data_IF_023565243476
#
_entry.id   IF_023565243476
#
_cell.length_a   1.000
_cell.length_b   1.000
_cell.length_c   1.000
_cell.angle_alpha   90.00
_cell.angle_beta   90.00
_cell.angle_gamma   90.00
#
_symmetry.space_group_name_H-M   'P 1'
#
loop_
_entity.id
_entity.type
_entity.pdbx_description
1 polymer ?
#
# COMPACT_ATOMS: atom_id res chain seq x y z
N UNK A 1 -32.35 29.94 8.25
CA UNK A 1 -31.12 28.95 8.80
C UNK A 1 -30.50 30.01 10.36
N UNK A 2 -30.56 29.48 11.49
CA UNK A 2 -30.07 30.05 12.86
C UNK A 2 -28.93 29.85 12.36
N UNK A 3 -27.91 31.64 12.97
CA UNK A 3 -25.81 31.53 13.48
C UNK A 3 -25.59 30.53 14.38
N UNK A 4 -26.93 29.86 14.75
CA UNK A 4 -26.19 28.52 15.72
C UNK A 4 -26.08 27.20 15.03
N UNK A 5 -27.34 27.09 14.27
CA UNK A 5 -27.31 25.81 13.07
C UNK A 5 -25.85 25.95 12.69
N UNK A 6 -25.42 27.10 12.32
CA UNK A 6 -24.10 27.33 11.11
C UNK A 6 -22.95 26.99 12.08
N UNK A 7 -23.12 27.51 13.15
CA UNK A 7 -21.56 27.45 13.96
C UNK A 7 -21.56 25.85 14.13
N UNK A 8 -22.40 25.04 14.63
CA UNK A 8 -22.28 23.46 15.21
C UNK A 8 -22.07 22.89 14.23
N UNK A 9 -22.51 22.76 12.76
CA UNK A 9 -22.07 22.11 11.47
C UNK A 9 -20.44 22.31 11.28
N UNK A 10 -20.37 24.11 11.71
CA UNK A 10 -18.86 23.81 11.42
C UNK A 10 -17.94 23.66 12.26
N UNK A 11 -18.23 23.34 13.23
CA UNK A 11 -17.89 22.48 14.73
C UNK A 11 -17.54 20.71 14.55
N UNK A 12 -18.59 20.56 13.95
CA UNK A 12 -18.84 19.13 13.66
C UNK A 12 -18.28 18.69 12.38
N UNK A 13 -17.93 19.73 11.35
CA UNK A 13 -16.85 19.17 10.36
C UNK A 13 -15.81 19.53 10.74
N UNK A 14 -15.43 20.54 11.33
CA UNK A 14 -14.00 20.46 12.20
C UNK A 14 -13.69 19.35 12.53
N UNK A 15 -14.08 18.71 13.88
CA UNK A 15 -14.08 17.42 14.82
C UNK A 15 -13.53 16.35 13.78
N UNK A 16 -14.88 16.31 12.59
CA UNK A 16 -14.46 15.26 11.94
C UNK A 16 -13.17 15.28 10.79
N UNK A 17 -12.45 16.50 10.97
CA UNK A 17 -11.43 16.29 10.06
C UNK A 17 -10.22 16.00 10.83
N UNK A 18 -10.26 16.65 12.05
CA UNK A 18 -9.12 16.69 13.02
C UNK A 18 -9.13 14.85 13.23
N UNK A 19 -10.17 13.98 13.07
CA UNK A 19 -9.97 12.77 13.71
C UNK A 19 -9.45 12.07 12.32
N UNK A 20 -9.37 12.54 11.06
CA UNK A 20 -8.77 12.29 10.16
C UNK A 20 -7.77 12.37 10.01
N UNK A 21 -7.18 13.60 10.35
CA UNK A 21 -5.54 14.04 9.86
C UNK A 21 -5.08 12.74 11.05
N UNK A 22 -5.34 12.96 12.29
CA UNK A 22 -4.84 11.89 13.48
C UNK A 22 -4.81 10.61 12.84
N UNK A 23 -5.79 10.24 12.82
CA UNK A 23 -6.19 8.65 12.47
C UNK A 23 -5.23 8.06 11.21
N UNK A 24 -5.36 9.19 10.01
CA UNK A 24 -4.11 8.85 8.89
C UNK A 24 -3.05 8.83 9.14
N UNK A 25 -2.58 10.13 10.49
CA UNK A 25 -1.22 10.26 10.52
C UNK A 25 -0.27 9.01 11.73
N UNK A 26 -1.63 8.73 12.29
CA UNK A 26 -1.15 6.85 13.39
C UNK A 26 -1.00 5.96 12.69
N UNK A 27 -1.90 6.08 11.61
CA UNK A 27 -1.54 4.57 10.47
C UNK A 27 -0.66 4.64 9.75
N UNK A 28 -0.13 6.24 9.30
CA UNK A 28 1.31 6.12 8.75
C UNK A 28 2.35 5.64 9.61
N UNK A 29 2.47 6.10 10.80
CA UNK A 29 3.05 5.91 11.67
C UNK A 29 3.42 4.82 11.97
N UNK A 30 2.65 3.86 12.24
CA UNK A 30 2.34 1.98 12.12
C UNK A 30 2.82 1.54 11.05
N UNK A 31 2.89 2.46 10.13
CA UNK A 31 3.01 1.36 8.15
C UNK A 31 4.53 2.15 8.15
N UNK A 32 4.68 3.22 8.88
CA UNK A 32 6.21 3.08 8.46
C UNK A 32 7.27 2.61 9.59
N UNK A 33 6.76 1.99 10.39
CA UNK A 33 7.21 1.15 11.59
C UNK A 33 7.21 -0.50 11.31
N UNK A 34 6.04 -0.85 10.85
CA UNK A 34 6.00 -2.12 10.02
C UNK A 34 7.30 -2.31 8.83
N UNK A 35 7.14 -1.45 8.09
CA UNK A 35 8.38 -1.25 6.65
C UNK A 35 9.69 -1.51 7.25
N UNK A 36 10.09 -0.75 8.34
CA UNK A 36 11.49 -1.01 9.15
C UNK A 36 11.81 -2.48 9.45
N UNK A 37 10.44 -2.69 9.47
CA UNK A 37 10.71 -4.45 10.10
C UNK A 37 10.63 -4.91 8.33
N UNK A 38 11.07 -4.59 7.59
CA UNK A 38 11.29 -5.41 5.98
C UNK A 38 12.04 -7.04 6.31
N UNK A 39 11.55 -8.07 5.40
CA UNK A 39 12.12 -9.25 5.64
C UNK A 39 12.85 -9.29 4.44
N UNK A 40 14.12 -9.68 4.27
CA UNK A 40 15.19 -9.42 2.96
C UNK A 40 14.36 -10.83 2.26
N UNK A 41 14.17 -10.24 0.88
CA UNK A 41 13.59 -11.38 0.27
C UNK A 41 15.25 -11.98 -0.47
N UNK A 42 14.90 -12.98 -1.21
CA UNK A 42 16.66 -13.28 -2.17
C UNK A 42 17.06 -12.47 -3.46
N UNK A 43 15.81 -11.71 -3.90
CA UNK A 43 16.08 -10.68 -4.33
C UNK A 43 16.43 -9.12 -3.34
N UNK A 44 17.91 -8.88 -3.07
CA UNK A 44 17.72 -8.03 -2.11
C UNK A 44 17.59 -6.81 -2.05
N UNK A 45 16.87 -6.06 -3.77
CA UNK A 45 16.26 -4.80 -3.79
C UNK A 45 14.68 -4.59 -3.63
N UNK A 46 14.28 -6.18 -3.56
CA UNK A 46 12.56 -6.44 -3.22
C UNK A 46 12.34 -7.13 -1.65
N UNK A 47 12.00 -5.87 -0.79
CA UNK A 47 12.03 -6.47 0.20
C UNK A 47 10.09 -6.78 0.70
N UNK A 48 10.41 -7.94 1.56
CA UNK A 48 8.84 -8.23 1.95
C UNK A 48 8.59 -7.03 3.23
N UNK A 49 7.33 -6.80 3.35
CA UNK A 49 6.97 -5.97 4.49
C UNK A 49 5.17 -5.84 5.06
N UNK A 50 4.86 -5.43 6.18
CA UNK A 50 3.42 -5.99 6.35
C UNK A 50 3.29 -4.27 6.32
N UNK A 51 3.45 -3.30 5.71
CA UNK A 51 3.07 -1.78 5.62
C UNK A 51 2.08 -1.21 4.96
N UNK A 52 1.58 -2.03 4.02
CA UNK A 52 0.50 -2.11 3.38
C UNK A 52 -1.01 -2.34 3.91
N UNK A 53 -0.64 -2.90 5.08
CA UNK A 53 -1.97 -3.66 5.93
C UNK A 53 -2.66 -2.19 6.65
N UNK A 54 -1.51 -1.07 7.35
CA UNK A 54 -2.02 0.12 7.86
C UNK A 54 -2.95 0.83 7.05
N UNK A 55 -1.89 1.28 5.26
CA UNK A 55 -2.65 1.87 4.68
C UNK A 55 -3.96 1.40 3.87
N UNK A 56 -4.03 0.27 3.90
CA UNK A 56 -5.37 -0.51 3.55
C UNK A 56 -6.40 0.02 4.54
N UNK A 57 -6.08 -0.59 6.10
CA UNK A 57 -7.48 -0.04 7.04
C UNK A 57 -7.17 1.52 6.81
N UNK A 58 -7.12 2.13 6.51
CA UNK A 58 -6.90 3.70 6.42
C UNK A 58 -8.05 3.89 5.12
N UNK A 59 -7.91 3.54 4.10
CA UNK A 59 -8.21 3.36 2.62
C UNK A 59 -9.74 2.92 3.14
N UNK A 60 -10.25 1.79 3.92
CA UNK A 60 -11.35 1.07 4.52
C UNK A 60 -12.19 2.06 5.29
N UNK A 61 -11.55 3.04 6.62
CA UNK A 61 -12.06 3.81 7.31
C UNK A 61 -11.89 4.84 7.00
N UNK A 62 -11.31 5.52 6.16
CA UNK A 62 -11.41 6.91 5.75
C UNK A 62 -11.62 6.88 4.14
N UNK A 63 -11.02 6.48 3.35
CA UNK A 63 -11.77 6.35 2.06
C UNK A 63 -10.09 5.97 1.20
N UNK A 64 -10.08 5.91 -0.12
CA UNK A 64 -9.37 4.82 -0.91
C UNK A 64 -8.23 6.94 -0.66
N UNK A 65 -8.61 7.62 -0.74
CA UNK A 65 -7.08 8.66 -0.77
C UNK A 65 -6.41 8.86 0.05
N UNK A 66 -7.27 8.60 1.69
CA UNK A 66 -6.61 8.08 2.45
C UNK A 66 -5.43 6.96 2.40
N UNK A 67 -5.56 5.66 2.06
CA UNK A 67 -4.91 4.94 1.87
C UNK A 67 -3.76 5.31 1.05
N UNK A 68 -3.99 6.14 0.33
CA UNK A 68 -2.97 6.62 -0.94
C UNK A 68 -1.93 7.65 -0.17
N UNK A 69 -2.78 8.39 0.39
CA UNK A 69 -1.80 9.11 1.55
C UNK A 69 -0.59 8.39 2.47
N UNK A 70 -1.26 7.43 3.14
CA UNK A 70 -0.61 6.94 4.24
C UNK A 70 0.46 5.83 3.42
N UNK A 71 0.44 5.91 2.37
CA UNK A 71 1.34 5.03 1.00
C UNK A 71 2.05 6.34 1.15
N UNK A 72 2.07 7.73 0.68
CA UNK A 72 3.27 8.38 0.39
C UNK A 72 3.98 8.68 1.23
N UNK A 73 2.93 9.09 2.72
CA UNK A 73 3.98 9.38 4.28
C UNK A 73 4.56 8.15 4.42
N UNK A 74 4.49 7.30 4.43
CA UNK A 74 5.63 5.97 4.85
C UNK A 74 6.61 5.66 4.25
N UNK A 75 6.24 5.93 2.67
CA UNK A 75 7.52 5.96 1.72
C UNK A 75 8.25 7.26 1.94
N UNK A 76 7.88 8.52 1.94
CA UNK A 76 8.54 9.18 2.35
C UNK A 76 9.39 9.32 3.23
N UNK A 77 9.26 9.24 4.38
CA UNK A 77 9.35 8.69 5.58
C UNK A 77 10.54 7.44 5.48
N UNK A 78 10.81 6.41 5.01
CA UNK A 78 11.50 5.28 4.96
C UNK A 78 12.47 5.68 3.63
N UNK A 79 12.42 6.85 2.83
CA UNK A 79 13.71 7.22 2.16
C UNK A 79 14.95 7.46 3.12
N UNK A 80 14.74 7.92 4.43
CA UNK A 80 15.97 8.37 5.22
C UNK A 80 16.92 7.02 5.62
N UNK A 81 16.01 5.95 5.53
CA UNK A 81 16.85 4.52 6.09
C UNK A 81 16.97 3.80 4.86
N UNK A 82 16.94 4.22 3.30
CA UNK A 82 16.54 3.38 2.12
C UNK A 82 18.07 2.37 1.66
N UNK A 83 17.96 1.30 1.88
CA UNK A 83 18.58 0.60 1.53
C UNK A 83 18.58 -0.20 -0.14
N UNK A 84 17.95 0.44 -1.03
CA UNK A 84 17.59 0.01 -2.39
C UNK A 84 17.57 1.29 -3.76
N UNK A 85 18.28 2.33 -2.79
CA UNK A 85 18.56 3.54 -3.71
C UNK A 85 17.55 3.91 -3.92
N UNK A 86 16.82 4.41 -3.02
CA UNK A 86 15.00 4.85 -3.57
C UNK A 86 14.17 4.15 -4.21
N UNK A 87 14.55 3.20 -4.86
CA UNK A 87 13.63 2.74 -5.90
C UNK A 87 12.84 1.72 -5.72
N UNK A 88 12.84 1.13 -3.90
CA UNK A 88 12.07 0.46 -3.54
C UNK A 88 10.67 1.02 -3.19
N UNK A 89 11.18 2.26 -2.47
CA UNK A 89 10.17 3.13 -2.34
C UNK A 89 9.40 3.42 -2.73
N UNK A 90 10.10 3.65 -4.00
CA UNK A 90 8.72 4.25 -5.29
C UNK A 90 8.41 3.01 -6.10
N UNK A 91 8.53 1.95 -6.13
CA UNK A 91 7.86 0.68 -6.48
C UNK A 91 6.81 0.29 -5.23
N UNK A 92 7.42 0.61 -3.87
CA UNK A 92 6.00 0.52 -2.65
C UNK A 92 4.74 1.54 -2.69
N UNK A 93 5.20 2.81 -2.80
CA UNK A 93 5.01 3.66 -3.03
C UNK A 93 3.34 3.16 -4.07
N UNK A 94 3.96 3.24 -5.79
CA UNK A 94 3.05 3.18 -6.88
C UNK A 94 1.97 2.04 -6.36
N UNK A 95 2.40 0.46 -6.08
CA UNK A 95 1.91 -0.83 -5.93
C UNK A 95 0.96 -0.37 -5.11
N UNK A 96 1.48 0.05 -3.56
CA UNK A 96 0.93 0.26 -2.57
C UNK A 96 -0.62 1.07 -3.06
N UNK A 97 -0.24 2.62 -3.22
CA UNK A 97 -1.68 3.45 -3.85
C UNK A 97 -2.51 3.00 -4.77
N UNK A 98 -2.47 1.82 -5.73
CA UNK A 98 -3.18 1.30 -6.59
C UNK A 98 -3.27 0.21 -5.53
N UNK A 99 -3.28 -0.50 -4.90
CA UNK A 99 -3.59 -1.66 -4.28
C UNK A 99 -5.15 -0.82 -3.28
N UNK A 100 -4.68 0.24 -2.47
CA UNK A 100 -5.42 0.99 -1.25
C UNK A 100 -6.26 1.50 -2.39
N UNK A 101 -6.57 2.05 -3.50
CA UNK A 101 -6.92 3.04 -3.58
C UNK A 101 -8.13 2.29 -4.08
N UNK A 102 -7.81 0.81 -5.36
CA UNK A 102 -8.52 0.17 -5.71
C UNK A 102 -9.46 -0.78 -4.66
N UNK A 103 -8.95 -1.00 -3.76
CA UNK A 103 -9.87 -1.74 -2.36
C UNK A 103 -10.49 -0.76 -1.86
N UNK A 104 -10.22 0.51 -1.44
CA UNK A 104 -11.06 1.43 -0.57
C UNK A 104 -12.00 1.75 -1.72
N UNK A 105 -12.02 1.90 -2.91
CA UNK A 105 -13.13 2.37 -3.88
C UNK A 105 -14.26 1.12 -3.90
N UNK A 106 -13.87 -0.35 -3.72
CA UNK A 106 -14.74 -0.82 -3.82
C UNK A 106 -15.47 -0.96 -2.40
N UNK A 107 -14.61 -1.24 -1.65
CA UNK A 107 -14.83 -0.95 0.19
C UNK A 107 -16.05 -0.57 0.14
N UNK A 108 -16.16 1.10 -0.33
CA UNK A 108 -17.04 2.36 0.15
C UNK A 108 -18.41 2.03 -0.54
N UNK A 109 -18.31 1.39 -1.29
CA UNK A 109 -19.79 1.22 -2.01
C UNK A 109 -20.83 0.23 -1.06
N UNK A 110 -19.66 -0.88 -0.48
CA UNK A 110 -20.77 -1.68 0.71
C UNK A 110 -20.04 -2.19 1.74
N UNK A 111 -19.92 -1.20 2.74
CA UNK A 111 -19.18 -1.71 4.00
C UNK A 111 -19.58 -3.22 5.19
N UNK A 112 -18.77 -3.76 4.50
CA UNK A 112 -19.09 -5.22 4.45
C UNK A 112 -17.76 -6.04 4.91
N UNK A 113 -17.61 -7.11 5.84
CA UNK A 113 -16.55 -7.93 5.71
C UNK A 113 -16.05 -9.06 4.60
N UNK A 114 -17.48 -9.22 3.77
CA UNK A 114 -17.18 -9.43 2.44
C UNK A 114 -16.60 -8.81 1.69
N UNK A 115 -16.83 -7.26 1.24
CA UNK A 115 -16.89 -5.82 0.34
C UNK A 115 -15.61 -5.73 1.03
N UNK A 116 -14.63 -6.01 2.20
CA UNK A 116 -13.56 -5.27 2.59
C UNK A 116 -12.32 -6.87 2.02
N UNK A 117 -13.08 -8.50 2.09
CA UNK A 117 -11.84 -9.26 1.56
C UNK A 117 -12.25 -9.32 -0.20
N UNK A 118 -13.20 -8.79 -0.76
CA UNK A 118 -13.01 -8.94 -1.73
C UNK A 118 -12.93 -7.57 -2.27
N UNK A 119 -12.56 -6.26 -2.32
CA UNK A 119 -12.15 -5.22 -2.75
C UNK A 119 -10.46 -5.49 -2.54
N UNK A 120 -9.92 -5.97 -1.33
CA UNK A 120 -8.82 -6.38 -0.99
C UNK A 120 -8.35 -7.44 -2.04
N UNK A 121 -8.75 -8.57 -2.45
CA UNK A 121 -8.22 -9.47 -3.32
C UNK A 121 -8.47 -8.83 -4.47
N UNK A 122 -9.69 -8.12 -4.91
CA UNK A 122 -9.08 -7.27 -6.69
C UNK A 122 -8.15 -6.14 -6.64
N UNK A 123 -7.87 -5.83 -5.26
CA UNK A 123 -7.01 -4.84 -4.92
C UNK A 123 -5.25 -5.22 -5.42
N UNK A 124 -5.23 -6.35 -4.24
CA UNK A 124 -4.10 -7.23 -4.76
C UNK A 124 -3.95 -7.77 -6.21
N UNK A 125 -4.89 -8.07 -7.21
CA UNK A 125 -4.90 -8.63 -8.32
C UNK A 125 -4.57 -7.61 -8.87
N UNK A 126 -5.05 -6.38 -9.01
CA UNK A 126 -5.00 -5.01 -10.08
C UNK A 126 -3.29 -4.58 -9.67
N UNK A 127 -3.13 -4.82 -8.62
CA UNK A 127 -1.50 -3.99 -8.16
C UNK A 127 -0.51 -4.91 -8.84
N UNK A 128 -0.92 -6.55 -8.60
CA UNK A 128 0.32 -7.65 -9.75
C UNK A 128 0.02 -7.30 -10.96
N UNK A 129 -1.05 -6.86 -11.92
CA UNK A 129 -1.04 -6.95 -12.80
C UNK A 129 -0.73 -5.31 -13.06
N UNK A 130 -0.53 -4.20 -12.21
CA UNK A 130 0.01 -2.77 -12.81
C UNK A 130 1.58 -2.92 -12.08
N UNK A 131 1.78 -4.10 -11.58
CA UNK A 131 3.11 -4.40 -10.94
C UNK A 131 4.47 -4.57 -11.94
N UNK A 132 3.76 -5.27 -13.29
CA UNK A 132 4.49 -5.30 -14.99
C UNK A 132 4.95 -4.32 -15.09
N UNK A 133 4.28 -3.41 -16.06
CA UNK A 133 4.58 -2.05 -16.64
C UNK A 133 4.97 -1.22 -16.01
N UNK A 134 4.54 -1.14 -14.47
CA UNK A 134 4.87 -0.24 -13.44
C UNK A 134 6.64 -0.35 -13.15
N UNK A 135 6.62 -1.52 -13.24
CA UNK A 135 8.40 -2.11 -13.35
C UNK A 135 9.46 -1.74 -14.15
N UNK A 136 8.45 -2.32 -15.53
CA UNK A 136 9.32 -2.59 -16.80
C UNK A 136 9.58 -1.15 -17.62
N UNK A 137 8.61 -0.25 -16.77
CA UNK A 137 8.85 0.75 -17.80
C UNK A 137 9.32 2.35 -16.91
N UNK A 138 9.09 2.01 -15.34
CA UNK A 138 9.47 3.21 -14.57
C UNK A 138 10.27 3.00 -13.48
N UNK A 139 10.32 2.10 -12.95
CA UNK A 139 11.11 1.76 -11.70
C UNK A 139 12.30 0.99 -12.04
N UNK A 140 12.14 0.28 -13.39
CA UNK A 140 13.88 -0.45 -13.26
C UNK A 140 14.40 0.57 -14.45
N UNK A 141 14.07 1.22 -15.12
CA UNK A 141 14.67 2.40 -15.64
C UNK A 141 15.28 3.20 -15.01
N UNK A 142 14.72 3.59 -13.98
CA UNK A 142 14.71 4.56 -12.81
C UNK A 142 16.41 3.66 -12.01
N UNK A 143 15.86 2.54 -11.62
CA UNK A 143 17.14 1.48 -11.28
C UNK A 143 18.93 1.66 -12.32
N UNK A 144 18.47 1.63 -13.39
CA UNK A 144 19.55 1.47 -14.28
C UNK A 144 20.21 2.42 -14.23
N UNK A 145 20.00 3.89 -13.32
CA UNK A 145 20.71 5.09 -13.46
C UNK A 145 21.73 4.50 -12.63
N UNK A 146 21.34 3.89 -11.30
CA UNK A 146 22.55 3.58 -10.44
C UNK A 146 22.78 2.02 -10.55
N UNK A 147 22.26 1.20 -11.19
CA UNK A 147 22.94 0.03 -11.59
C UNK A 147 22.89 -0.92 -13.10
N UNK A 148 23.79 -1.28 -13.82
CA UNK A 148 23.81 -1.43 -14.84
C UNK A 148 22.65 -2.54 -15.27
N UNK A 149 21.82 -3.01 -16.03
CA UNK A 149 21.07 -3.70 -16.41
C UNK A 149 21.63 -5.05 -16.24
N UNK A 150 22.44 -5.66 -16.34
CA UNK A 150 23.18 -6.84 -16.86
C UNK A 150 24.05 -7.01 -15.29
N UNK A 151 24.15 -6.16 -14.71
CA UNK A 151 23.57 -6.89 -13.29
C UNK A 151 22.84 -6.77 -12.25
N UNK A 152 21.77 -5.99 -12.67
CA UNK A 152 20.51 -6.43 -12.23
C UNK A 152 20.00 -7.68 -12.71
N UNK A 153 19.94 -7.88 -14.34
CA UNK A 153 19.63 -9.51 -14.44
C UNK A 153 21.03 -10.18 -14.13
N UNK A 154 21.91 -10.05 -13.46
CA UNK A 154 22.68 -11.48 -13.29
C UNK A 154 22.06 -11.98 -11.33
N UNK A 155 21.45 -11.01 -10.58
CA UNK A 155 21.18 -11.18 -9.68
C UNK A 155 19.80 -12.14 -9.68
N UNK A 156 18.74 -12.13 -10.67
CA UNK A 156 18.44 -12.92 -10.53
C UNK A 156 18.38 -13.99 -11.52
N UNK A 157 19.43 -14.03 -12.19
CA UNK A 157 20.13 -15.65 -13.30
C UNK A 157 20.69 -16.41 -12.08
N UNK A 158 21.07 -15.97 -10.88
CA UNK A 158 21.65 -16.54 -9.78
C UNK A 158 20.32 -17.44 -8.98
N UNK A 159 19.44 -16.86 -9.04
CA UNK A 159 17.98 -17.14 -8.37
C UNK A 159 16.91 -18.08 -8.88
N UNK A 160 17.17 -17.83 -10.73
CA UNK A 160 15.87 -18.25 -11.23
C UNK A 160 16.52 -18.24 -12.73
N UNK A 161 15.61 -19.34 -13.39
CA UNK A 161 16.03 -19.65 -14.90
C UNK A 161 15.62 -18.66 -16.01
N UNK A 162 16.24 -17.76 -16.21
CA UNK A 162 15.76 -16.01 -16.54
C UNK A 162 16.36 -15.43 -17.70
N UNK A 163 16.24 -15.39 -19.00
CA UNK A 163 17.08 -14.84 -19.85
C UNK A 163 16.90 -13.19 -19.67
N UNK A 164 16.18 -12.83 -19.09
CA UNK A 164 15.77 -10.57 -19.69
C UNK A 164 14.99 -10.65 -18.39
N UNK A 165 14.84 -9.25 -17.93
CA UNK A 165 14.05 -8.94 -16.59
C UNK A 165 12.83 -9.12 -17.20
N UNK A 166 12.39 -8.55 -18.38
CA UNK A 166 10.94 -9.24 -18.41
C UNK A 166 10.37 -9.94 -17.82
N UNK A 167 11.12 -11.49 -17.92
CA UNK A 167 10.93 -12.09 -17.90
C UNK A 167 11.15 -12.79 -15.83
N UNK A 168 12.34 -11.82 -15.41
CA UNK A 168 12.49 -11.81 -14.19
C UNK A 168 10.87 -11.07 -13.60
N UNK A 169 10.55 -10.38 -14.32
CA UNK A 169 9.60 -9.58 -13.36
C UNK A 169 8.27 -10.52 -13.53
N UNK A 170 8.31 -11.14 -14.55
CA UNK A 170 6.98 -11.52 -14.99
C UNK A 170 6.34 -12.75 -13.92
N UNK A 171 7.79 -13.85 -13.56
CA UNK A 171 7.94 -15.30 -12.95
C UNK A 171 8.12 -14.77 -11.31
N UNK A 172 9.07 -13.61 -11.04
CA UNK A 172 9.19 -13.47 -9.49
C UNK A 172 8.41 -12.24 -9.02
N UNK A 173 8.72 -10.41 -9.55
CA UNK A 173 7.81 -9.88 -9.06
C UNK A 173 6.69 -9.73 -9.07
N UNK A 174 5.55 -10.20 -10.25
CA UNK A 174 4.36 -10.25 -10.51
C UNK A 174 3.75 -10.86 -9.14
N UNK A 175 4.05 -12.36 -9.01
CA UNK A 175 3.64 -13.26 -8.17
C UNK A 175 4.11 -12.47 -6.56
N UNK A 176 5.10 -12.03 -6.57
CA UNK A 176 5.46 -11.20 -5.13
C UNK A 176 4.81 -10.74 -4.71
N UNK A 177 4.72 -9.39 -5.60
CA UNK A 177 3.60 -8.08 -5.41
C UNK A 177 2.00 -8.88 -4.86
N UNK A 178 1.64 -9.81 -5.74
CA UNK A 178 0.49 -10.35 -5.61
C UNK A 178 0.38 -11.08 -3.88
N UNK A 179 1.40 -11.50 -3.77
CA UNK A 179 1.45 -12.35 -2.34
C UNK A 179 1.34 -11.41 -1.28
N UNK A 180 2.13 -10.40 -1.22
CA UNK A 180 1.95 -9.17 -0.36
C UNK A 180 0.97 -8.80 -0.10
N UNK A 181 0.27 -8.12 -1.21
CA UNK A 181 -1.14 -7.72 -1.21
C UNK A 181 -2.18 -8.85 -0.70
N UNK A 182 -2.37 -9.86 -0.90
CA UNK A 182 -2.90 -11.11 0.11
C UNK A 182 -2.55 -11.24 1.37
N UNK A 183 -1.23 -11.30 1.59
CA UNK A 183 -1.07 -11.33 3.23
C UNK A 183 -2.26 -10.36 4.11
N UNK A 184 -1.48 -8.69 3.06
CA UNK A 184 -2.46 -7.77 3.68
C UNK A 184 -3.92 -7.65 3.79
N UNK A 185 -4.76 -8.50 2.91
CA UNK A 185 -5.70 -8.72 3.06
C UNK A 185 -6.38 -9.95 4.43
N UNK A 186 -5.46 -11.00 4.63
CA UNK A 186 -5.73 -12.15 4.90
C UNK A 186 -5.62 -11.42 6.72
N UNK A 187 -4.43 -10.76 7.18
CA UNK A 187 -4.41 -10.39 8.30
C UNK A 187 -5.95 -8.81 8.55
N UNK A 188 -6.09 -8.41 7.76
CA UNK A 188 -6.99 -7.43 7.47
C UNK A 188 -8.50 -8.13 8.07
N UNK A 189 -8.85 -9.07 6.99
CA UNK A 189 -9.72 -10.39 7.70
C UNK A 189 -10.01 -10.53 8.62
N UNK A 190 -8.82 -11.12 9.64
CA UNK A 190 -8.75 -11.88 10.57
C UNK A 190 -8.98 -10.17 11.54
N UNK A 191 -8.47 -9.50 11.75
CA UNK A 191 -9.00 -8.24 12.22
C UNK A 191 -10.28 -7.81 12.46
N UNK A 192 -10.53 -7.88 10.97
CA UNK A 192 -11.90 -6.68 10.91
C UNK A 192 -12.96 -6.91 12.25
N UNK A 193 -13.01 -8.07 12.75
CA UNK A 193 -14.04 -7.77 14.43
C UNK A 193 -14.12 -6.62 15.05
N UNK A 194 -12.64 -6.88 15.63
CA UNK A 194 -12.55 -5.80 16.59
C UNK A 194 -12.04 -4.27 16.23
N UNK A 195 -11.86 -4.06 14.43
CA UNK A 195 -11.66 -2.44 14.21
C UNK A 195 -13.01 -2.48 13.38
N UNK A 196 -14.29 -3.12 13.20
CA UNK A 196 -15.23 -3.19 12.53
C UNK A 196 -15.91 -1.39 13.60
N UNK A 197 -15.81 -1.18 14.39
CA UNK A 197 -16.21 0.26 14.98
C UNK A 197 -15.75 1.35 14.35
N UNK A 198 -13.83 1.34 13.83
CA UNK A 198 -13.27 1.98 13.32
C UNK A 198 -13.38 2.47 11.75
N UNK A 199 -13.96 0.83 10.81
CA UNK A 199 -13.75 1.12 9.86
C UNK A 199 -15.05 1.41 9.19
N UNK A 200 -16.24 1.68 9.93
CA UNK A 200 -17.43 1.81 9.81
C UNK A 200 -17.68 3.64 10.14
N UNK A 201 -16.64 4.11 10.95
CA UNK A 201 -17.20 5.29 11.60
C UNK A 201 -18.34 4.87 12.95
N UNK A 202 -18.48 5.33 13.88
CA UNK A 202 -19.70 5.85 15.08
C UNK A 202 -21.14 6.16 13.62
N UNK A 203 -21.67 5.27 13.70
CA UNK A 203 -23.18 5.66 13.27
C UNK A 203 -24.10 6.14 14.87
N UNK A 204 -24.09 7.08 14.73
CA UNK A 204 -24.75 7.81 16.02
C UNK A 204 -26.17 7.43 15.40
#
# INVERSE_FOLDING_TARGET
MSKEYIINQNEKTKANKTHLIVGCGVLAAVATALQYLEIPSPVNFIALDFSDLPALLGAFAYGPIAGVLIELVKNVIHLAVSRSGYVGELSNFILGAVFTLTAGLIYQKHKTKKSAILGGVIGALIMAVVSYPSNLFVVYPFYYNFMPKEAVLGVYQALFKVNSIEMAILIYNVPFTFIKGLISVAISALIYKPLRPFLKGKTK
#
